data_IF_074744399410
#
_entry.id   IF_074744399410
#
_cell.length_a   1.000
_cell.length_b   1.000
_cell.length_c   1.000
_cell.angle_alpha   90.00
_cell.angle_beta   90.00
_cell.angle_gamma   90.00
#
_symmetry.space_group_name_H-M   'P 1'
#
loop_
_entity.id
_entity.type
_entity.pdbx_description
1 polymer ?
#
# COMPACT_ATOMS: atom_id res chain seq x y z
N UNK A 1 7.64 -1.83 31.40
CA UNK A 1 8.53 -2.90 29.99
C UNK A 1 7.89 -2.31 28.88
N UNK A 2 7.96 -3.00 28.32
CA UNK A 2 6.87 -3.47 26.80
C UNK A 2 5.54 -3.17 26.71
N UNK A 3 5.06 -1.83 25.87
CA UNK A 3 3.65 -1.82 26.05
C UNK A 3 2.95 -2.13 24.99
N UNK A 4 3.31 -2.12 23.40
CA UNK A 4 2.83 -2.69 22.52
C UNK A 4 4.14 -3.55 21.60
N UNK A 5 3.15 -4.88 21.57
CA UNK A 5 4.02 -5.77 20.76
C UNK A 5 3.35 -6.04 19.30
N UNK A 6 3.77 -5.63 18.00
CA UNK A 6 3.70 -6.11 16.76
C UNK A 6 3.66 -7.56 16.62
N UNK A 7 2.37 -8.50 16.12
CA UNK A 7 2.84 -10.23 16.15
C UNK A 7 2.44 -10.13 14.45
N UNK A 8 3.61 -10.93 13.74
CA UNK A 8 3.36 -10.47 12.08
C UNK A 8 2.64 -12.84 13.04
N UNK A 9 1.63 -12.95 12.15
CA UNK A 9 0.96 -14.57 13.07
C UNK A 9 1.30 -15.17 11.84
N UNK A 10 2.63 -15.46 11.81
CA UNK A 10 3.62 -16.43 11.01
C UNK A 10 4.82 -16.56 11.89
N UNK A 11 4.97 -18.20 11.86
CA UNK A 11 5.93 -18.45 12.47
C UNK A 11 7.61 -17.94 11.18
N UNK A 12 8.19 -17.69 11.95
CA UNK A 12 9.74 -17.88 10.93
C UNK A 12 10.32 -19.13 11.66
N UNK A 13 10.57 -19.86 10.46
CA UNK A 13 11.57 -20.93 9.90
C UNK A 13 13.20 -20.68 9.79
N UNK A 14 13.62 -20.88 10.60
CA UNK A 14 15.04 -19.98 10.34
C UNK A 14 15.93 -21.20 9.32
N UNK A 15 15.80 -22.60 9.62
CA UNK A 15 16.71 -23.70 8.69
C UNK A 15 16.29 -24.08 7.58
N UNK A 16 16.58 -24.01 6.50
CA UNK A 16 15.66 -24.37 5.22
C UNK A 16 14.83 -23.06 4.52
N UNK A 17 14.69 -22.38 5.22
CA UNK A 17 13.44 -21.26 4.37
C UNK A 17 14.12 -20.03 4.45
N UNK A 18 13.62 -19.35 2.90
CA UNK A 18 14.62 -18.29 2.26
C UNK A 18 13.41 -17.08 3.45
N UNK A 19 13.82 -15.92 3.19
CA UNK A 19 12.91 -15.00 3.81
C UNK A 19 11.72 -14.98 2.87
N UNK A 20 12.06 -14.76 1.90
CA UNK A 20 10.77 -15.14 1.00
C UNK A 20 9.96 -15.86 1.04
N UNK A 21 10.42 -17.12 1.18
CA UNK A 21 9.89 -18.90 1.70
C UNK A 21 8.71 -18.37 2.75
N UNK A 22 9.49 -18.17 4.05
CA UNK A 22 9.08 -17.75 5.25
C UNK A 22 7.99 -16.97 5.33
N UNK A 23 7.53 -16.00 3.95
CA UNK A 23 6.46 -15.03 3.99
C UNK A 23 5.12 -16.04 3.28
N UNK A 24 5.36 -17.25 3.18
CA UNK A 24 4.45 -18.28 1.65
C UNK A 24 4.35 -19.30 2.39
N UNK A 25 5.23 -20.17 2.84
CA UNK A 25 5.24 -21.62 3.32
C UNK A 25 4.59 -21.71 4.85
N UNK A 26 4.89 -21.22 5.44
CA UNK A 26 4.16 -21.37 7.27
C UNK A 26 3.01 -21.35 6.78
N UNK A 27 2.07 -21.19 7.62
CA UNK A 27 0.82 -21.17 7.14
C UNK A 27 0.63 -19.84 8.48
N UNK A 28 -0.80 -19.02 7.71
CA UNK A 28 -1.09 -17.91 9.28
C UNK A 28 -1.97 -18.04 10.40
N UNK A 29 -1.53 -17.78 11.40
CA UNK A 29 -2.29 -18.49 12.57
C UNK A 29 -2.65 -17.04 13.29
N UNK A 30 -3.91 -17.39 12.91
CA UNK A 30 -4.64 -15.32 13.62
C UNK A 30 -5.23 -15.75 15.07
N UNK A 31 -5.52 -16.97 15.21
CA UNK A 31 -6.01 -17.48 16.85
C UNK A 31 -4.52 -17.42 17.43
N UNK A 32 -3.58 -17.95 17.85
CA UNK A 32 -2.44 -17.77 18.12
C UNK A 32 -2.21 -15.88 18.92
N UNK A 33 -2.34 -15.18 18.01
CA UNK A 33 -2.19 -13.81 18.15
C UNK A 33 -3.34 -13.35 19.14
N UNK A 34 -5.00 -13.41 19.14
CA UNK A 34 -5.99 -13.45 19.91
C UNK A 34 -5.50 -14.12 20.89
N UNK A 35 -5.19 -15.33 21.43
CA UNK A 35 -4.87 -15.95 22.85
C UNK A 35 -3.70 -15.34 23.46
N UNK A 36 -3.10 -14.66 23.08
CA UNK A 36 -1.70 -13.65 23.48
C UNK A 36 -2.19 -12.17 23.52
N UNK A 37 -3.28 -12.16 23.47
CA UNK A 37 -4.42 -10.38 23.60
C UNK A 37 -5.18 -11.04 25.10
N UNK A 38 -5.60 -12.14 24.52
CA UNK A 38 -6.91 -12.82 26.03
C UNK A 38 -6.22 -12.58 27.03
N UNK A 39 -4.44 -13.39 26.63
CA UNK A 39 -3.93 -13.46 28.32
C UNK A 39 -2.86 -12.43 28.67
N UNK A 40 -2.90 -11.59 27.84
CA UNK A 40 -2.57 -10.23 28.41
C UNK A 40 -2.91 -8.79 28.35
N UNK A 41 -4.15 -8.96 28.69
CA UNK A 41 -5.02 -7.81 28.39
C UNK A 41 -4.47 -6.23 28.55
N UNK A 42 -3.65 -6.57 29.40
CA UNK A 42 -2.38 -4.60 29.55
C UNK A 42 -2.04 -4.29 27.92
N UNK A 43 -1.46 -5.22 27.92
CA UNK A 43 -0.82 -5.30 26.28
C UNK A 43 -1.54 -4.86 25.59
N UNK A 44 -0.76 -3.56 24.37
CA UNK A 44 -1.48 -3.56 22.88
C UNK A 44 -1.11 -4.41 22.11
N UNK A 45 -2.13 -5.36 21.79
CA UNK A 45 -1.31 -6.03 20.40
C UNK A 45 -1.67 -6.06 19.68
N UNK A 46 -0.86 -5.90 18.27
CA UNK A 46 -1.03 -5.26 17.00
C UNK A 46 -0.76 -6.72 15.76
N UNK A 47 -1.75 -6.82 15.23
CA UNK A 47 -1.61 -8.20 14.42
C UNK A 47 -1.28 -7.85 12.84
N UNK A 48 -0.51 -8.59 12.66
CA UNK A 48 0.32 -8.94 11.42
C UNK A 48 0.18 -9.75 10.46
N UNK A 49 0.38 -9.85 9.32
CA UNK A 49 0.31 -10.91 8.10
C UNK A 49 -0.70 -11.23 7.50
N UNK A 50 -0.60 -10.88 6.10
CA UNK A 50 -1.66 -11.60 5.00
C UNK A 50 -3.14 -11.29 4.72
N UNK A 51 -3.39 -9.82 5.93
CA UNK A 51 -4.28 -9.11 6.11
C UNK A 51 -4.67 -8.13 4.54
N UNK A 52 -5.56 -8.24 3.66
CA UNK A 52 -5.90 -7.24 2.30
C UNK A 52 -7.08 -7.09 2.21
N UNK A 53 -8.07 -7.21 3.00
CA UNK A 53 -9.39 -6.17 2.85
C UNK A 53 -10.00 -5.58 4.31
N UNK A 54 -10.73 -4.67 3.83
CA UNK A 54 -11.34 -3.98 5.03
C UNK A 54 -12.18 -4.79 6.10
N UNK A 55 -12.65 -5.83 5.41
CA UNK A 55 -13.50 -6.75 6.61
C UNK A 55 -12.98 -7.94 7.24
N UNK A 56 -11.63 -8.01 6.47
CA UNK A 56 -10.07 -8.89 7.63
C UNK A 56 -10.44 -8.00 8.73
N UNK A 57 -9.82 -6.92 8.08
CA UNK A 57 -9.31 -5.75 9.40
C UNK A 57 -10.32 -5.70 10.63
N UNK A 58 -11.51 -5.19 9.93
CA UNK A 58 -12.87 -5.31 10.82
C UNK A 58 -12.99 -6.31 11.66
N UNK A 59 -12.74 -7.50 11.48
CA UNK A 59 -12.85 -8.76 11.65
C UNK A 59 -11.78 -8.92 13.03
N UNK A 60 -10.76 -8.52 12.83
CA UNK A 60 -9.47 -8.86 13.76
C UNK A 60 -9.52 -7.21 14.73
N UNK A 61 -9.78 -6.46 14.58
CA UNK A 61 -10.18 -5.23 15.40
C UNK A 61 -11.12 -5.55 16.58
N UNK A 62 -11.89 -6.86 16.24
CA UNK A 62 -13.13 -7.04 17.32
C UNK A 62 -11.94 -8.27 18.34
N UNK A 63 -10.55 -8.93 17.66
CA UNK A 63 -10.31 -9.33 18.77
C UNK A 63 -8.69 -8.89 19.25
N UNK A 64 -8.23 -8.10 18.59
CA UNK A 64 -6.80 -6.93 19.08
C UNK A 64 -6.80 -5.65 18.64
N UNK A 65 -6.26 -5.01 19.24
CA UNK A 65 -6.02 -3.56 19.73
C UNK A 65 -5.65 -2.75 18.38
N UNK A 66 -5.33 -3.49 17.29
CA UNK A 66 -4.42 -3.17 15.97
C UNK A 66 -4.18 -4.18 15.29
N UNK A 67 -4.32 -3.24 13.51
CA UNK A 67 -4.12 -4.47 12.34
C UNK A 67 -2.57 -3.23 12.00
N UNK A 68 -1.24 -4.09 11.90
CA UNK A 68 -0.96 -3.97 10.60
C UNK A 68 -0.78 -4.44 9.46
N UNK A 69 -0.74 -3.81 7.94
CA UNK A 69 -0.53 -4.00 6.85
C UNK A 69 0.72 -3.64 5.92
N UNK A 70 1.52 -4.60 5.66
CA UNK A 70 2.63 -4.40 4.60
C UNK A 70 2.11 -4.44 3.09
N UNK A 71 2.34 -5.85 2.34
CA UNK A 71 2.19 -6.20 0.98
C UNK A 71 0.98 -5.71 0.20
N UNK A 72 0.19 -5.35 1.01
CA UNK A 72 -1.01 -5.35 0.37
C UNK A 72 -1.17 -3.73 0.04
N UNK A 73 -1.00 -2.87 0.93
CA UNK A 73 -0.69 -1.37 0.62
C UNK A 73 -0.13 -1.12 -0.76
N UNK A 74 1.86 -1.68 -0.68
CA UNK A 74 2.47 -1.34 -1.33
C UNK A 74 2.19 -2.10 -2.89
N UNK A 75 1.15 -2.82 -3.28
CA UNK A 75 0.73 -3.58 -4.02
C UNK A 75 -0.89 -2.32 -4.80
N UNK A 76 -1.40 -2.12 -3.60
CA UNK A 76 -2.77 -1.24 -4.20
C UNK A 76 -2.26 0.18 -2.95
N UNK A 77 -1.86 1.18 -3.17
CA UNK A 77 -1.60 1.87 -2.08
C UNK A 77 -3.30 2.90 -1.83
N UNK A 78 -3.92 3.14 -2.71
CA UNK A 78 -4.91 3.44 -2.86
C UNK A 78 -5.94 3.45 -1.92
N UNK A 79 -5.77 1.40 -1.53
CA UNK A 79 -6.37 0.54 -0.36
C UNK A 79 -5.90 1.61 1.20
N UNK A 80 -5.87 2.26 0.88
CA UNK A 80 -4.91 3.29 2.49
C UNK A 80 -6.52 4.31 2.67
N UNK A 81 -6.93 4.77 1.30
CA UNK A 81 -8.42 5.56 1.15
C UNK A 81 -9.11 4.74 1.71
N UNK A 82 -9.60 3.18 1.37
CA UNK A 82 -10.83 2.28 1.86
C UNK A 82 -10.28 2.42 3.55
N UNK A 83 -9.26 2.07 4.03
CA UNK A 83 -9.20 2.20 5.12
C UNK A 83 -9.26 3.67 6.13
N UNK A 84 -9.03 4.61 5.62
CA UNK A 84 -9.52 6.26 5.74
C UNK A 84 -10.66 6.38 6.01
N UNK A 85 -11.72 5.53 4.91
CA UNK A 85 -13.26 5.92 4.96
C UNK A 85 -13.80 5.04 6.14
N UNK A 86 -13.72 3.39 6.28
CA UNK A 86 -14.13 2.61 6.59
C UNK A 86 -14.21 2.22 8.19
N UNK A 87 -12.46 2.57 8.12
CA UNK A 87 -11.72 2.50 9.43
C UNK A 87 -11.96 3.57 10.65
N UNK A 88 -11.85 4.77 10.08
CA UNK A 88 -11.87 5.85 10.53
C UNK A 88 -12.73 6.99 10.32
N UNK A 89 -13.44 6.76 9.55
CA UNK A 89 -14.74 7.45 9.31
C UNK A 89 -14.34 9.03 8.61
N UNK A 90 -13.43 9.00 8.02
CA UNK A 90 -12.24 10.13 6.99
C UNK A 90 -13.05 10.22 6.09
N UNK A 91 -13.99 11.36 5.45
CA UNK A 91 -14.88 11.66 4.60
C UNK A 91 -13.82 12.41 3.96
N UNK A 92 -12.49 13.09 4.09
CA UNK A 92 -11.99 14.02 3.07
C UNK A 92 -10.84 13.11 2.71
N UNK A 93 -11.43 12.54 1.38
CA UNK A 93 -10.29 11.49 0.97
C UNK A 93 -9.61 12.07 -0.52
N UNK A 94 -8.56 12.23 -0.62
CA UNK A 94 -8.07 12.49 -2.05
C UNK A 94 -8.37 11.38 -3.19
N UNK A 95 -8.95 11.86 -4.55
CA UNK A 95 -9.19 11.65 -5.39
C UNK A 95 -7.32 11.00 -6.03
N UNK A 96 -7.51 9.47 -7.02
CA UNK A 96 -6.33 9.21 -7.52
C UNK A 96 -5.64 10.42 -8.41
N UNK A 97 -6.05 11.56 -9.16
CA UNK A 97 -5.95 11.90 -9.81
C UNK A 97 -5.02 13.37 -8.93
N UNK A 98 -5.64 13.81 -7.58
CA UNK A 98 -5.18 14.76 -6.58
C UNK A 98 -4.22 14.09 -5.94
N UNK A 99 -4.01 12.95 -5.94
CA UNK A 99 -2.80 12.17 -5.73
C UNK A 99 -1.68 12.35 -6.17
N UNK A 100 -2.00 11.72 -7.61
CA UNK A 100 -0.68 12.05 -8.61
C UNK A 100 -0.38 13.24 -8.65
N UNK A 101 -1.06 14.50 -8.63
CA UNK A 101 -0.68 15.71 -8.85
C UNK A 101 0.04 16.29 -7.70
N UNK A 102 -0.35 15.82 -6.29
CA UNK A 102 0.91 15.69 -5.47
C UNK A 102 1.87 15.09 -5.31
N UNK A 103 2.03 14.12 -6.14
CA UNK A 103 3.65 13.26 -6.38
C UNK A 103 3.85 13.92 -7.31
N UNK A 104 3.10 14.82 -8.60
CA UNK A 104 4.25 15.46 -9.22
C UNK A 104 4.80 16.35 -8.92
N UNK A 105 4.32 17.34 -7.61
CA UNK A 105 5.04 18.19 -7.26
C UNK A 105 5.87 17.64 -6.28
N UNK A 106 5.75 16.76 -5.79
CA UNK A 106 7.22 16.30 -5.36
C UNK A 106 8.29 16.17 -5.46
N UNK A 107 7.58 15.12 -6.98
CA UNK A 107 8.52 14.61 -7.71
C UNK A 107 9.78 15.96 -8.35
N UNK A 108 9.25 16.46 -8.66
CA UNK A 108 10.10 18.14 -9.17
C UNK A 108 10.82 18.29 -7.60
N UNK A 109 9.99 18.97 -6.78
CA UNK A 109 11.06 18.89 -5.91
C UNK A 109 12.11 18.32 -5.21
N UNK A 110 11.98 16.88 -4.79
CA UNK A 110 13.18 15.88 -4.93
C UNK A 110 14.26 16.00 -5.98
N UNK A 111 13.89 15.98 -7.18
CA UNK A 111 14.94 15.93 -8.29
C UNK A 111 15.82 17.45 -8.57
N UNK A 112 15.21 18.36 -7.68
CA UNK A 112 16.15 19.84 -7.46
C UNK A 112 17.01 19.00 -6.51
N UNK A 113 16.73 18.58 -5.46
CA UNK A 113 17.99 18.17 -4.48
C UNK A 113 19.01 16.70 -4.82
N UNK A 114 18.84 16.32 -6.10
CA UNK A 114 19.60 14.94 -6.87
C UNK A 114 19.00 13.81 -6.74
N UNK A 115 17.89 13.66 -6.00
CA UNK A 115 17.25 12.71 -6.09
C UNK A 115 16.37 12.08 -7.81
N UNK A 116 16.90 11.09 -8.04
CA UNK A 116 16.64 10.46 -9.16
C UNK A 116 15.21 10.47 -9.65
N UNK A 117 14.04 10.77 -10.95
CA UNK A 117 12.96 10.45 -11.02
C UNK A 117 12.34 9.01 -10.58
N UNK A 118 13.21 8.23 -11.08
CA UNK A 118 12.56 6.74 -10.63
C UNK A 118 12.99 6.08 -9.10
N UNK A 119 13.31 6.61 -8.66
CA UNK A 119 13.34 6.44 -7.17
C UNK A 119 12.00 6.67 -6.70
N UNK A 120 11.56 7.92 -6.97
CA UNK A 120 10.14 8.96 -6.61
C UNK A 120 8.87 7.34 -7.25
N UNK A 121 9.16 7.73 -8.77
CA UNK A 121 8.21 6.70 -9.51
C UNK A 121 7.63 5.56 -9.69
N UNK A 122 8.97 4.90 -9.13
CA UNK A 122 8.68 3.75 -8.81
C UNK A 122 7.59 3.06 -7.61
N UNK A 123 7.06 4.01 -6.40
CA UNK A 123 6.71 3.53 -5.54
C UNK A 123 5.18 3.73 -5.98
N UNK A 124 4.70 4.44 -7.08
CA UNK A 124 3.71 4.45 -7.21
C UNK A 124 2.76 4.00 -8.74
N UNK A 125 3.54 2.62 -9.28
CA UNK A 125 2.97 1.90 -10.25
C UNK A 125 1.73 1.07 -9.67
N UNK A 126 1.56 0.99 -8.23
CA UNK A 126 0.44 0.37 -7.34
C UNK A 126 -0.95 1.34 -7.52
N UNK A 127 -0.50 2.46 -7.63
CA UNK A 127 -1.80 3.38 -7.48
C UNK A 127 -2.82 3.33 -7.77
N UNK A 128 -3.36 2.92 -9.48
CA UNK A 128 -4.75 2.46 -9.85
C UNK A 128 -4.65 1.31 -10.09
N UNK A 129 -3.98 0.36 -9.33
CA UNK A 129 -4.77 -1.31 -9.04
C UNK A 129 -5.97 -1.55 -8.96
N UNK A 130 -6.40 -2.15 -9.51
CA UNK A 130 -7.80 -2.71 -9.38
C UNK A 130 -8.91 -1.86 -10.21
N UNK A 131 -8.29 -0.98 -11.28
CA UNK A 131 -9.13 -0.19 -11.86
C UNK A 131 -8.51 -0.19 -13.30
N UNK A 132 -10.04 -0.17 -14.15
CA UNK A 132 -9.89 -0.35 -15.83
C UNK A 132 -9.13 0.73 -16.17
N UNK A 133 -8.45 0.35 -17.20
CA UNK A 133 -7.20 1.50 -17.78
C UNK A 133 -5.91 1.40 -16.96
N UNK A 134 -5.81 0.75 -15.95
CA UNK A 134 -4.59 0.45 -15.15
C UNK A 134 -3.50 0.16 -15.31
N UNK A 135 -3.18 -0.69 -16.36
CA UNK A 135 -2.09 -1.28 -17.63
C UNK A 135 -1.81 0.27 -18.05
N UNK A 136 -2.19 1.01 -18.54
CA UNK A 136 -2.26 2.47 -19.43
C UNK A 136 -1.04 2.86 -18.46
N UNK A 137 -1.39 3.03 -17.11
CA UNK A 137 -0.95 3.66 -16.22
C UNK A 137 0.53 2.82 -15.92
N UNK A 138 0.38 1.63 -15.44
CA UNK A 138 1.62 0.98 -15.45
C UNK A 138 2.72 0.95 -16.58
N UNK A 139 2.29 0.87 -17.62
CA UNK A 139 3.05 0.79 -19.08
C UNK A 139 3.69 2.17 -19.14
N UNK A 140 3.20 3.69 -19.16
CA UNK A 140 3.24 4.36 -19.05
C UNK A 140 4.53 4.86 -17.72
N UNK A 141 4.51 4.67 -17.09
CA UNK A 141 5.54 4.65 -15.76
C UNK A 141 6.75 3.68 -16.17
N UNK A 142 6.42 2.69 -16.77
CA UNK A 142 7.54 1.67 -16.84
C UNK A 142 8.38 2.41 -18.01
N UNK A 143 7.98 2.56 -19.11
CA UNK A 143 8.30 2.99 -20.56
C UNK A 143 9.19 4.95 -20.38
N UNK A 144 8.49 5.29 -19.41
CA UNK A 144 9.03 6.85 -19.20
C UNK A 144 10.02 7.36 -18.04
N UNK A 145 9.02 6.73 -16.37
CA UNK A 145 9.59 6.91 -15.07
C UNK A 145 10.57 6.13 -14.31
N UNK A 146 10.62 4.86 -14.62
CA UNK A 146 11.32 3.70 -14.35
C UNK A 146 12.71 3.24 -14.74
N UNK A 147 12.96 3.88 -15.68
CA UNK A 147 14.67 4.02 -16.02
C UNK A 147 15.22 5.26 -15.73
N UNK A 148 16.71 4.24 -15.84
CA UNK A 148 17.42 5.08 -14.66
C UNK A 148 17.89 6.64 -15.26
N UNK A 149 17.59 6.97 -16.24
CA UNK A 149 17.97 8.38 -16.95
C UNK A 149 16.68 8.85 -17.19
N UNK A 150 15.47 8.86 -16.69
CA UNK A 150 14.31 9.37 -16.68
C UNK A 150 14.04 10.81 -17.12
N UNK A 151 13.35 11.08 -17.96
CA UNK A 151 13.29 12.79 -18.79
C UNK A 151 12.28 13.42 -17.07
N UNK A 152 12.82 14.51 -16.60
CA UNK A 152 11.95 15.18 -15.53
C UNK A 152 10.57 15.95 -15.90
N UNK A 153 11.07 15.86 -17.72
CA UNK A 153 10.09 17.01 -18.17
C UNK A 153 8.62 16.05 -18.29
N UNK A 154 9.03 15.11 -18.94
CA UNK A 154 7.66 13.78 -18.93
C UNK A 154 6.77 13.42 -17.70
N UNK A 155 7.36 14.22 -16.63
CA UNK A 155 6.11 13.87 -15.08
C UNK A 155 5.03 14.69 -15.80
N UNK A 156 5.15 16.21 -15.87
CA UNK A 156 3.99 16.83 -16.35
C UNK A 156 2.91 16.22 -16.89
N UNK A 157 3.58 15.38 -17.71
CA UNK A 157 2.50 14.78 -19.16
C UNK A 157 1.66 13.51 -18.24
N UNK A 158 1.96 13.55 -16.96
CA UNK A 158 1.25 12.34 -15.62
C UNK A 158 0.21 12.93 -15.85
N UNK A 159 -0.20 14.00 -15.69
CA UNK A 159 -1.57 14.62 -14.95
C UNK A 159 -2.67 15.03 -16.20
N UNK A 160 -2.19 15.08 -17.71
CA UNK A 160 -2.66 14.74 -18.66
C UNK A 160 -3.05 13.24 -19.11
N UNK A 161 -2.57 12.29 -18.75
CA UNK A 161 -2.30 10.48 -18.89
C UNK A 161 -3.79 10.24 -17.76
N UNK A 162 -3.48 11.09 -16.73
CA UNK A 162 -4.61 10.81 -15.42
C UNK A 162 -6.07 11.21 -16.14
N UNK A 163 -6.06 12.63 -16.53
CA UNK A 163 -7.22 13.15 -16.90
C UNK A 163 -7.98 11.92 -18.00
N UNK A 164 -6.51 12.32 -19.13
CA UNK A 164 -7.94 11.09 -20.35
C UNK A 164 -7.85 9.64 -19.53
N UNK A 165 -7.52 9.00 -18.66
CA UNK A 165 -7.89 7.67 -18.26
C UNK A 165 -8.94 7.96 -17.31
N UNK A 166 -9.37 8.63 -16.87
CA UNK A 166 -10.77 9.02 -15.90
C UNK A 166 -11.62 9.12 -16.77
N UNK A 167 -11.38 9.80 -17.94
CA UNK A 167 -12.54 10.01 -18.90
C UNK A 167 -13.05 8.84 -19.61
N UNK A 168 -12.06 7.82 -19.84
CA UNK A 168 -12.29 7.01 -20.20
C UNK A 168 -12.99 5.61 -19.05
N UNK A 169 -12.55 5.96 -17.74
CA UNK A 169 -12.88 5.18 -17.04
C UNK A 169 -14.52 5.50 -16.72
N UNK A 170 -14.88 6.60 -16.85
CA UNK A 170 -16.43 6.79 -16.33
C UNK A 170 -17.05 6.73 -17.76
N UNK A 171 -16.77 6.82 -18.69
CA UNK A 171 -17.54 5.91 -20.49
C UNK A 171 -17.49 4.64 -20.34
N UNK A 172 -17.20 3.86 -19.30
CA UNK A 172 -17.04 2.03 -19.75
C UNK A 172 -17.70 1.82 -18.38
N UNK A 173 -18.48 2.67 -17.73
CA UNK A 173 -19.32 2.23 -16.53
C UNK A 173 -20.98 2.45 -16.84
#
# INVERSE_FOLDING_TARGET
GVKTVILHARKAILKGLSPRDNLRIPKLNYEIVKQIKDNNPNLEIIINGGISTIEQIKEHLNNVDGVMIGRSIYHSPYFLADIEKEIFNNENILTREEIVKKIVEYCLAEVKKGTRVNQVMRHTVGLFHGISGANYWKRYLSDNMLVRDADVSKVNYMLDIVKHNSVNIIEKN
#
